data_IF_890872181778
#
_entry.id   IF_890872181778
#
_cell.length_a   1.000
_cell.length_b   1.000
_cell.length_c   1.000
_cell.angle_alpha   90.00
_cell.angle_beta   90.00
_cell.angle_gamma   90.00
#
_symmetry.space_group_name_H-M   'P 1'
#
loop_
_entity.id
_entity.type
_entity.pdbx_description
1 polymer ?
#
# COMPACT_ATOMS: atom_id res chain seq x y z
N UNK A 1 12.53 50.77 -55.03
CA UNK A 1 11.60 51.23 -55.01
C UNK A 1 10.36 49.83 -55.04
N UNK A 2 9.69 50.00 -54.20
CA UNK A 2 7.94 49.48 -53.93
C UNK A 2 8.23 48.01 -53.52
N UNK A 3 7.04 48.12 -52.41
CA UNK A 3 6.73 46.45 -52.14
C UNK A 3 5.82 45.69 -53.28
N UNK A 4 5.73 44.80 -52.76
CA UNK A 4 4.24 43.97 -52.18
C UNK A 4 3.74 43.10 -51.79
N UNK A 5 3.66 42.43 -50.55
CA UNK A 5 2.96 41.30 -50.05
C UNK A 5 2.74 39.97 -50.45
N UNK A 6 3.04 38.76 -50.45
CA UNK A 6 2.17 38.48 -48.71
C UNK A 6 1.62 36.58 -48.64
N UNK A 7 2.56 35.59 -47.68
CA UNK A 7 1.21 34.67 -46.96
C UNK A 7 2.74 33.67 -46.22
N UNK A 8 2.32 34.24 -44.55
CA UNK A 8 1.47 32.97 -44.11
C UNK A 8 2.17 31.23 -43.54
N UNK A 9 2.61 31.07 -43.20
CA UNK A 9 2.63 29.72 -42.25
C UNK A 9 3.18 29.68 -41.00
N UNK A 10 2.56 30.50 -40.08
CA UNK A 10 2.82 30.18 -38.58
C UNK A 10 2.91 28.36 -38.30
N UNK A 11 4.28 28.21 -38.08
CA UNK A 11 4.24 27.19 -37.03
C UNK A 11 4.82 28.01 -35.78
N UNK A 12 4.03 28.19 -34.40
CA UNK A 12 4.21 28.12 -33.66
C UNK A 12 4.54 27.18 -32.62
N UNK A 13 5.40 26.56 -32.63
CA UNK A 13 6.25 25.58 -31.64
C UNK A 13 5.73 26.27 -30.26
N UNK A 14 4.60 26.25 -30.10
CA UNK A 14 4.68 26.18 -28.38
C UNK A 14 5.42 25.41 -28.00
N UNK A 15 6.40 25.26 -27.62
CA UNK A 15 6.81 24.33 -25.89
C UNK A 15 5.79 25.08 -25.16
N UNK A 16 4.89 23.75 -25.02
CA UNK A 16 4.49 23.50 -23.68
C UNK A 16 5.31 23.15 -22.69
N UNK A 17 6.06 23.98 -22.38
CA UNK A 17 7.38 23.41 -21.08
C UNK A 17 6.02 23.15 -20.13
N UNK A 18 5.42 22.47 -19.93
CA UNK A 18 4.75 21.46 -18.80
C UNK A 18 5.74 21.97 -17.15
N UNK A 19 5.07 22.82 -16.53
CA UNK A 19 5.74 22.73 -15.24
C UNK A 19 5.76 21.46 -15.15
N UNK A 20 7.19 21.00 -14.85
CA UNK A 20 7.08 19.56 -14.73
C UNK A 20 7.32 19.90 -13.15
N UNK A 21 5.93 18.87 -12.71
CA UNK A 21 5.09 19.44 -11.54
C UNK A 21 6.20 18.17 -10.88
N UNK A 22 6.55 19.15 -9.29
CA UNK A 22 7.59 18.36 -8.34
C UNK A 22 6.66 17.05 -8.50
N UNK A 23 7.47 16.27 -8.19
CA UNK A 23 7.10 14.27 -7.91
C UNK A 23 6.29 14.86 -6.72
N UNK A 24 4.74 14.59 -6.83
CA UNK A 24 4.06 14.16 -6.39
C UNK A 24 4.15 13.43 -5.06
N UNK A 25 4.66 13.69 -4.24
CA UNK A 25 4.57 12.71 -3.18
C UNK A 25 4.04 11.47 -3.27
N UNK A 26 4.30 10.41 -3.67
CA UNK A 26 2.88 9.43 -3.41
C UNK A 26 2.37 9.92 -1.93
N UNK A 27 1.38 9.84 -1.79
CA UNK A 27 0.84 10.20 -0.37
C UNK A 27 0.28 8.98 -0.20
N UNK A 28 0.87 7.92 0.10
CA UNK A 28 1.28 6.77 0.69
C UNK A 28 2.00 6.99 2.37
N UNK A 29 1.52 5.93 3.04
CA UNK A 29 2.19 6.29 4.36
C UNK A 29 3.94 5.97 4.06
N UNK A 30 4.77 6.56 4.72
CA UNK A 30 6.38 5.53 4.51
C UNK A 30 6.38 5.15 4.73
N UNK A 31 7.15 4.00 3.99
CA UNK A 31 7.56 2.57 4.24
C UNK A 31 8.31 2.81 5.73
N UNK A 32 7.69 1.20 6.07
CA UNK A 32 8.23 1.21 7.85
C UNK A 32 9.85 0.84 8.31
N UNK A 33 9.70 1.13 9.71
CA UNK A 33 11.53 1.17 9.97
C UNK A 33 11.54 -0.05 10.44
N UNK A 34 10.67 -0.75 10.68
CA UNK A 34 11.33 -2.29 11.05
C UNK A 34 9.52 -2.96 10.55
N UNK A 35 9.83 -4.85 10.46
CA UNK A 35 8.88 -5.16 10.54
C UNK A 35 7.32 -5.34 11.30
N UNK A 36 7.87 -5.48 12.72
CA UNK A 36 7.18 -5.41 13.63
C UNK A 36 6.26 -3.56 13.67
N UNK A 37 6.56 -2.43 13.36
CA UNK A 37 6.34 -1.27 12.92
C UNK A 37 5.22 -1.44 11.53
N UNK A 38 5.52 -2.44 11.02
CA UNK A 38 4.70 -2.83 9.85
C UNK A 38 3.40 -3.01 9.95
N UNK A 39 3.40 -4.34 10.73
CA UNK A 39 2.54 -4.95 11.32
C UNK A 39 1.79 -4.12 12.12
N UNK A 40 1.89 -3.90 13.35
CA UNK A 40 1.22 -2.99 13.75
C UNK A 40 0.69 -1.63 13.23
N UNK A 41 1.23 -1.20 12.38
CA UNK A 41 0.62 -0.20 11.44
C UNK A 41 -0.21 -0.83 10.75
N UNK A 42 -0.18 -2.02 10.06
CA UNK A 42 -1.47 -2.66 9.50
C UNK A 42 -2.62 -2.63 10.79
N UNK A 43 -2.26 -3.51 11.38
CA UNK A 43 -3.60 -4.23 12.27
C UNK A 43 -4.35 -2.69 12.40
N UNK A 44 -3.78 -1.51 13.43
CA UNK A 44 -4.08 -0.36 13.78
C UNK A 44 -5.11 0.45 12.46
N UNK A 45 -4.41 0.59 11.21
CA UNK A 45 -4.97 0.88 10.21
C UNK A 45 -7.11 -0.20 9.34
N UNK A 46 -6.57 -0.85 9.53
CA UNK A 46 -7.29 -2.17 9.44
C UNK A 46 -8.53 -2.08 10.67
N UNK A 47 -8.53 -1.90 11.57
CA UNK A 47 -8.95 -1.48 12.42
C UNK A 47 -9.99 0.00 12.45
N UNK A 48 -9.26 0.52 11.45
CA UNK A 48 -9.91 1.68 11.53
C UNK A 48 -10.34 2.06 10.20
N UNK A 49 -10.75 1.22 9.58
CA UNK A 49 -10.74 0.39 8.07
C UNK A 49 -10.29 2.11 6.79
N UNK A 50 -8.98 2.20 7.74
CA UNK A 50 -8.54 2.90 6.94
C UNK A 50 -7.99 2.50 5.40
N UNK A 51 -8.19 2.31 4.28
CA UNK A 51 -8.14 1.66 2.79
C UNK A 51 -7.11 2.48 2.38
N UNK A 52 -7.15 3.22 1.92
CA UNK A 52 -5.82 4.25 1.73
C UNK A 52 -4.48 3.83 2.32
N UNK A 53 -4.90 3.94 3.38
CA UNK A 53 -3.45 3.85 4.74
C UNK A 53 -2.94 2.53 4.46
N UNK A 54 -4.32 1.38 4.52
CA UNK A 54 -3.47 -0.10 4.28
C UNK A 54 -3.13 -0.39 3.41
N UNK A 55 -3.67 -0.09 2.05
CA UNK A 55 -2.91 -0.10 0.31
C UNK A 55 -1.72 0.46 0.20
N UNK A 56 -1.21 1.16 1.15
CA UNK A 56 0.03 1.94 0.73
C UNK A 56 1.28 1.00 1.78
N UNK A 57 0.92 0.62 2.95
CA UNK A 57 1.49 -0.53 3.04
C UNK A 57 2.46 -1.93 2.49
N UNK A 58 1.52 -1.98 1.42
CA UNK A 58 1.65 -3.06 0.33
C UNK A 58 3.02 -2.51 -0.82
N UNK A 59 3.54 -3.36 -1.11
CA UNK A 59 4.37 -3.56 -2.43
C UNK A 59 3.08 -3.90 -4.06
N UNK A 60 3.26 -3.42 -4.71
CA UNK A 60 2.30 -3.55 -6.23
C UNK A 60 2.54 -4.89 -6.06
N UNK A 61 2.76 -6.15 -5.94
CA UNK A 61 2.52 -7.96 -5.82
C UNK A 61 1.88 -7.71 -4.66
N UNK A 62 2.35 -7.10 -3.38
CA UNK A 62 1.38 -7.49 -2.40
C UNK A 62 -0.27 -6.92 -2.05
N UNK A 63 -0.31 -6.03 -2.75
CA UNK A 63 -1.60 -5.56 -3.05
C UNK A 63 -2.36 -6.30 -3.84
N UNK A 64 -2.11 -6.73 -5.40
CA UNK A 64 -2.55 -7.84 -5.96
C UNK A 64 -2.66 -9.05 -5.01
N UNK A 65 -1.87 -9.61 -4.44
CA UNK A 65 -2.31 -10.85 -3.46
C UNK A 65 -3.34 -10.59 -2.37
N UNK A 66 -3.62 -9.32 -1.66
CA UNK A 66 -4.22 -8.89 -0.51
C UNK A 66 -6.05 -9.25 -1.59
N UNK A 67 -5.90 -8.28 -2.43
CA UNK A 67 -6.85 -8.31 -3.45
C UNK A 67 -7.70 -9.84 -3.49
N UNK A 68 -6.67 -10.50 -3.94
CA UNK A 68 -6.68 -12.05 -4.34
C UNK A 68 -7.63 -12.69 -3.10
N UNK A 69 -7.11 -12.59 -2.09
CA UNK A 69 -7.46 -12.95 -1.02
C UNK A 69 -8.89 -12.89 -0.02
N UNK A 70 -9.34 -12.01 -0.76
CA UNK A 70 -10.41 -10.91 -0.33
C UNK A 70 -11.88 -11.56 -1.66
N UNK A 71 -11.17 -11.65 -2.57
CA UNK A 71 -11.79 -12.15 -4.09
C UNK A 71 -12.26 -10.14 -4.52
N UNK A 72 -11.79 -9.55 -4.26
CA UNK A 72 -12.04 -7.71 -4.86
C UNK A 72 -10.94 -7.39 -5.94
N UNK A 73 -11.29 -6.60 -6.63
CA UNK A 73 -10.47 -6.20 -7.30
C UNK A 73 -9.64 -4.95 -6.68
N UNK A 74 -10.34 -4.30 -5.81
CA UNK A 74 -9.72 -2.91 -5.73
C UNK A 74 -8.95 -3.03 -4.11
N UNK A 75 -8.50 -2.57 -3.65
CA UNK A 75 -7.29 -3.13 -2.34
C UNK A 75 -8.43 -2.16 -1.40
N UNK A 76 -8.97 -1.17 -1.50
CA UNK A 76 -9.45 -0.84 -0.63
C UNK A 76 -10.80 -1.04 -0.29
N UNK A 77 -11.64 -1.64 -1.23
CA UNK A 77 -12.89 -2.60 -0.87
C UNK A 77 -12.08 -4.13 -0.05
N UNK A 78 -10.91 -4.55 0.01
CA UNK A 78 -10.69 -5.39 0.36
C UNK A 78 -10.70 -5.20 1.87
N UNK A 79 -9.58 -3.88 2.18
CA UNK A 79 -9.81 -3.60 3.55
C UNK A 79 -11.14 -3.27 4.28
N UNK A 80 -12.15 -2.63 3.13
CA UNK A 80 -13.33 -2.87 4.06
C UNK A 80 -13.86 -3.69 4.24
N UNK A 81 -13.86 -4.88 3.65
CA UNK A 81 -14.50 -6.40 3.83
C UNK A 81 -13.55 -7.11 5.33
N UNK A 82 -12.42 -6.70 5.35
CA UNK A 82 -11.52 -7.13 6.16
C UNK A 82 -12.32 -6.62 7.39
N UNK A 83 -11.77 -5.01 7.60
CA UNK A 83 -12.06 -4.32 8.75
C UNK A 83 -13.66 -4.68 9.37
N UNK A 84 -14.91 -5.16 8.57
CA UNK A 84 -16.20 -5.70 8.54
C UNK A 84 -15.81 -6.81 9.59
N UNK A 85 -14.83 -7.80 9.11
CA UNK A 85 -14.53 -9.13 10.41
C UNK A 85 -14.40 -8.48 11.50
N UNK A 86 -13.88 -7.26 11.95
CA UNK A 86 -13.20 -6.86 13.16
C UNK A 86 -14.38 -6.62 14.20
N UNK A 87 -14.72 -7.72 14.61
CA UNK A 87 -15.59 -7.58 16.32
C UNK A 87 -15.33 -6.52 17.65
N UNK A 88 -14.24 -6.53 17.52
CA UNK A 88 -13.86 -5.65 18.51
C UNK A 88 -12.21 -4.56 18.08
N UNK A 89 -12.51 -3.67 17.46
CA UNK A 89 -11.24 -3.04 17.16
C UNK A 89 -10.25 -2.73 18.10
N UNK A 90 -10.14 -2.47 19.50
CA UNK A 90 -9.91 -2.16 19.84
C UNK A 90 -8.65 -3.46 20.82
N UNK A 91 -9.49 -4.53 20.80
CA UNK A 91 -8.77 -5.52 21.28
C UNK A 91 -7.40 -7.01 19.73
N UNK A 92 -8.43 -5.79 18.42
CA UNK A 92 -7.80 -6.57 17.22
C UNK A 92 -6.49 -5.16 17.12
N UNK A 93 -6.40 -4.10 17.50
CA UNK A 93 -5.57 -3.52 17.50
C UNK A 93 -3.89 -3.97 18.73
N UNK A 94 -4.31 -4.62 19.91
CA UNK A 94 -3.45 -5.01 20.65
C UNK A 94 -3.08 -6.06 20.45
N UNK A 95 -3.27 -6.64 19.19
CA UNK A 95 -2.51 -8.20 18.64
C UNK A 95 -1.16 -7.74 18.54
N UNK A 96 -0.03 -8.72 19.72
CA UNK A 96 1.17 -8.42 18.78
C UNK A 96 1.34 -9.67 17.74
N UNK A 97 2.21 -9.38 16.85
CA UNK A 97 2.97 -10.08 15.52
C UNK A 97 3.73 -11.21 16.23
N UNK A 98 3.48 -12.12 15.78
CA UNK A 98 4.14 -13.44 15.78
C UNK A 98 5.30 -13.52 14.52
N UNK A 99 6.90 -13.74 14.67
CA UNK A 99 7.54 -13.18 13.56
C UNK A 99 8.34 -14.40 13.44
N UNK A 100 8.62 -14.95 11.73
CA UNK A 100 9.32 -15.97 11.79
C UNK A 100 10.71 -15.51 10.61
N UNK A 101 11.41 -15.60 11.02
CA UNK A 101 12.82 -14.81 10.57
C UNK A 101 13.42 -15.89 9.66
N UNK A 102 13.66 -15.84 8.43
CA UNK A 102 14.23 -17.29 7.32
C UNK A 102 15.74 -16.42 6.85
N UNK A 103 16.54 -16.73 7.91
CA UNK A 103 18.04 -16.43 7.49
C UNK A 103 18.52 -14.80 6.39
N UNK A 104 17.55 -13.46 6.72
CA UNK A 104 17.63 -12.44 5.59
C UNK A 104 17.55 -11.51 6.43
N UNK A 105 18.06 -10.04 6.27
CA UNK A 105 18.20 -8.73 6.39
C UNK A 105 16.62 -8.05 5.65
N UNK A 106 16.23 -9.36 4.56
CA UNK A 106 15.34 -8.44 3.76
C UNK A 106 13.94 -9.36 3.59
N UNK A 107 14.03 -9.92 4.11
CA UNK A 107 12.25 -10.86 4.70
C UNK A 107 12.17 -11.22 5.84
N UNK A 108 10.86 -10.97 6.01
CA UNK A 108 10.69 -11.62 7.67
C UNK A 108 8.89 -11.84 7.39
N UNK A 109 8.43 -13.03 7.81
CA UNK A 109 7.08 -13.88 7.56
C UNK A 109 6.24 -12.93 9.22
N UNK A 110 5.19 -12.85 9.26
CA UNK A 110 4.80 -12.09 10.37
C UNK A 110 3.02 -12.50 10.17
N UNK A 111 2.56 -13.51 11.89
CA UNK A 111 1.37 -13.63 11.63
C UNK A 111 0.50 -13.37 12.91
N UNK A 112 -0.55 -13.05 13.03
CA UNK A 112 -1.48 -13.00 13.84
C UNK A 112 -2.84 -13.63 13.83
N UNK A 113 -3.16 -14.51 14.90
CA UNK A 113 -4.52 -14.67 14.81
C UNK A 113 -6.15 -13.82 14.66
N UNK A 114 -6.76 -13.83 13.53
CA UNK A 114 -7.52 -13.00 12.96
C UNK A 114 -7.11 -12.42 12.30
N UNK A 115 -5.74 -11.85 12.29
CA UNK A 115 -5.18 -10.73 11.25
C UNK A 115 -4.87 -11.45 9.71
N UNK A 116 -4.13 -12.76 9.81
CA UNK A 116 -3.90 -13.61 8.83
C UNK A 116 -1.89 -13.39 8.99
N UNK A 117 -1.60 -14.03 7.80
CA UNK A 117 -0.49 -14.28 7.88
C UNK A 117 0.57 -13.13 6.43
N UNK A 118 1.46 -12.58 6.22
CA UNK A 118 1.95 -11.42 5.83
C UNK A 118 3.59 -11.86 5.81
N UNK A 119 3.68 -11.43 4.62
CA UNK A 119 5.61 -11.57 3.94
C UNK A 119 6.01 -10.33 3.96
N UNK A 120 6.10 -9.54 4.50
CA UNK A 120 7.20 -8.32 4.74
C UNK A 120 8.16 -7.98 4.02
N UNK A 121 9.25 -7.49 2.84
CA UNK A 121 10.20 -7.07 1.89
C UNK A 121 10.97 -5.41 2.97
N UNK A 122 12.37 -5.96 3.50
CA UNK A 122 12.74 -4.74 2.99
C UNK A 122 13.14 -3.92 2.11
N UNK A 123 12.54 -2.99 1.24
CA UNK A 123 13.10 -1.99 0.56
C UNK A 123 13.73 -0.95 0.86
N UNK A 124 14.56 0.07 0.19
CA UNK A 124 15.88 0.96 0.79
C UNK A 124 14.99 2.08 1.42
N UNK A 125 13.59 2.36 1.55
CA UNK A 125 13.05 3.16 1.88
C UNK A 125 12.21 2.65 3.10
N UNK A 126 12.18 1.39 3.37
CA UNK A 126 11.75 1.14 4.57
C UNK A 126 11.13 -0.46 4.17
N UNK A 127 10.18 -1.04 5.21
CA UNK A 127 9.57 -2.46 5.27
C UNK A 127 8.23 -2.37 4.59
N UNK A 128 7.79 -3.20 3.11
CA UNK A 128 6.45 -3.04 2.86
C UNK A 128 6.20 -4.86 3.18
N UNK A 129 4.83 -4.74 2.74
CA UNK A 129 3.95 -5.76 2.46
C UNK A 129 4.07 -6.85 1.22
N UNK A 130 4.61 -7.59 0.82
CA UNK A 130 4.70 -8.32 -0.14
C UNK A 130 4.05 -9.66 -0.81
N UNK A 131 3.41 -10.10 0.28
CA UNK A 131 2.12 -11.45 0.31
C UNK A 131 1.77 -11.27 1.04
N UNK A 132 0.30 -11.72 1.62
CA UNK A 132 -1.00 -11.59 2.47
C UNK A 132 -1.44 -12.94 2.29
N UNK A 133 -2.12 -13.36 3.19
CA UNK A 133 -2.83 -14.77 3.43
C UNK A 133 -3.82 -14.30 4.23
N UNK A 134 -5.49 -14.64 3.87
CA UNK A 134 -6.46 -14.27 5.10
C UNK A 134 -6.78 -15.47 6.29
N UNK A 135 -6.44 -14.97 7.25
CA UNK A 135 -7.00 -15.58 8.39
C UNK A 135 -8.35 -16.82 8.35
N UNK A 136 -8.05 -17.99 8.24
CA UNK A 136 -8.97 -19.21 8.58
C UNK A 136 -10.31 -18.82 9.35
N UNK A 137 -9.56 -18.23 10.59
CA UNK A 137 -11.16 -17.98 11.12
C UNK A 137 -10.74 -16.66 12.05
N UNK A 138 -11.13 -15.60 12.38
CA UNK A 138 -11.72 -14.19 13.00
C UNK A 138 -12.10 -14.70 14.35
N UNK A 139 -12.94 -15.35 14.67
CA UNK A 139 -13.40 -16.24 16.01
C UNK A 139 -12.69 -17.27 16.47
N UNK A 140 -11.79 -17.58 17.55
CA UNK A 140 -11.09 -18.26 18.40
C UNK A 140 -10.14 -18.43 18.51
N UNK A 141 -8.89 -17.15 18.27
CA UNK A 141 -7.79 -16.65 19.05
C UNK A 141 -8.65 -16.40 20.36
#
# INVERSE_FOLDING_TARGET
MTRVLAALLLLSLTACTSPEAPPMKADGPAPQESPERLYGEFVSRLARADGPGVCALFTPSGRVAFQDEWGVAQCDLGVTEAAGGVGDPAAFAAKAPDSTIRDSETVVEMSGCGVGAMKALSAPEGWLIDAYLHPDAVDGC
#
